data_IF_451693287042
#
_entry.id   IF_451693287042
#
_cell.length_a   1.000
_cell.length_b   1.000
_cell.length_c   1.000
_cell.angle_alpha   90.00
_cell.angle_beta   90.00
_cell.angle_gamma   90.00
#
_symmetry.space_group_name_H-M   'P 1'
#
loop_
_entity.id
_entity.type
_entity.pdbx_description
1 polymer ?
#
# COMPACT_ATOMS: atom_id res chain seq x y z
N UNK A 1 3.26 -11.76 17.44
CA UNK A 1 2.68 -10.45 17.76
C UNK A 1 1.05 -9.40 17.16
N UNK A 2 2.37 -8.60 16.16
CA UNK A 2 1.19 -8.37 14.98
C UNK A 2 0.59 -9.46 14.75
N UNK A 3 0.64 -10.74 13.68
CA UNK A 3 -0.37 -11.62 13.41
C UNK A 3 -1.66 -12.09 14.86
N UNK A 4 -1.04 -11.94 15.52
CA UNK A 4 -2.02 -12.05 16.55
C UNK A 4 -2.97 -11.05 16.76
N UNK A 5 -2.48 -9.60 16.33
CA UNK A 5 -3.87 -8.68 16.81
C UNK A 5 -4.66 -8.83 15.25
N UNK A 6 -3.77 -8.96 13.92
CA UNK A 6 -4.38 -9.11 12.63
C UNK A 6 -5.75 -10.32 12.87
N UNK A 7 -5.68 -11.33 13.83
CA UNK A 7 -6.55 -12.46 13.81
C UNK A 7 -7.73 -12.42 14.52
N UNK A 8 -7.51 -11.28 15.55
CA UNK A 8 -8.35 -10.97 16.37
C UNK A 8 -9.40 -9.46 15.45
N UNK A 9 -8.58 -8.90 15.00
CA UNK A 9 -9.27 -7.84 13.90
C UNK A 9 -10.01 -8.42 13.18
N UNK A 10 -9.63 -9.74 12.67
CA UNK A 10 -10.01 -10.25 11.19
C UNK A 10 -11.21 -11.33 11.57
N UNK A 11 -11.17 -11.70 12.73
CA UNK A 11 -12.78 -12.34 14.00
C UNK A 11 -13.75 -11.46 13.93
N UNK A 12 -13.30 -10.31 14.72
CA UNK A 12 -14.24 -9.19 14.92
C UNK A 12 -15.13 -8.73 13.63
N UNK A 13 -13.81 -8.44 12.37
CA UNK A 13 -14.72 -7.63 10.93
C UNK A 13 -15.63 -8.75 10.93
N UNK A 14 -15.19 -10.09 10.69
CA UNK A 14 -16.37 -11.28 10.46
C UNK A 14 -17.55 -11.04 10.80
N UNK A 15 -17.64 -11.26 12.39
CA UNK A 15 -18.59 -11.47 12.96
C UNK A 15 -19.87 -10.07 12.79
N UNK A 16 -18.59 -9.02 12.65
CA UNK A 16 -19.82 -7.43 12.11
C UNK A 16 -20.07 -7.65 10.79
N UNK A 17 -19.44 -7.92 9.92
CA UNK A 17 -20.14 -8.18 8.54
C UNK A 17 -21.07 -8.91 8.40
N UNK A 18 -21.11 -10.27 8.84
CA UNK A 18 -22.00 -11.50 8.73
C UNK A 18 -23.34 -10.94 9.87
N UNK A 19 -23.42 -10.26 10.49
CA UNK A 19 -24.38 -9.51 11.17
C UNK A 19 -25.03 -9.18 10.97
N UNK A 20 -24.42 -7.16 9.84
CA UNK A 20 -24.99 -6.18 9.08
C UNK A 20 -25.31 -6.94 8.20
N UNK A 21 -24.90 -8.07 7.55
CA UNK A 21 -25.33 -8.22 6.41
C UNK A 21 -26.36 -9.07 6.74
N UNK A 22 -27.00 -9.96 7.74
CA UNK A 22 -28.71 -10.55 7.67
C UNK A 22 -29.35 -9.41 8.64
N UNK A 23 -29.27 -8.09 9.05
CA UNK A 23 -29.92 -7.34 9.28
C UNK A 23 -30.07 -6.34 8.02
N UNK A 24 -29.41 -6.22 7.16
CA UNK A 24 -29.72 -4.59 6.29
C UNK A 24 -29.64 -5.57 4.57
N UNK A 25 -28.99 -7.00 3.99
CA UNK A 25 -28.51 -6.91 3.13
C UNK A 25 -27.42 -6.76 2.36
N UNK A 26 -26.27 -7.62 1.81
CA UNK A 26 -25.30 -7.09 1.08
C UNK A 26 -25.23 -5.51 0.43
N UNK A 27 -25.90 -5.31 -0.03
CA UNK A 27 -25.96 -3.86 -1.03
C UNK A 27 -25.94 -2.57 0.23
N UNK A 28 -26.62 -2.81 1.47
CA UNK A 28 -26.16 -1.56 2.13
C UNK A 28 -25.39 -2.26 3.47
N UNK A 29 -24.52 -2.78 3.95
CA UNK A 29 -23.52 -3.44 3.98
C UNK A 29 -22.03 -3.34 3.69
N UNK A 30 -22.10 -2.65 2.24
CA UNK A 30 -21.05 -2.55 1.70
C UNK A 30 -20.03 -1.00 2.37
N UNK A 31 -20.62 -0.17 3.38
CA UNK A 31 -19.66 0.35 3.85
C UNK A 31 -18.80 -0.25 5.16
N UNK A 32 -19.77 -1.51 5.99
CA UNK A 32 -19.10 -1.86 6.82
C UNK A 32 -17.65 -2.53 6.56
N UNK A 33 -18.24 -3.26 5.53
CA UNK A 33 -17.09 -4.17 4.74
C UNK A 33 -16.27 -3.44 4.28
N UNK A 34 -16.30 -2.39 3.66
CA UNK A 34 -15.44 -1.09 3.20
C UNK A 34 -14.11 -0.78 4.37
N UNK A 35 -15.08 -0.48 5.96
CA UNK A 35 -14.32 -0.19 7.09
C UNK A 35 -13.71 -1.29 7.58
N UNK A 36 -14.35 -2.59 7.58
CA UNK A 36 -13.67 -3.66 8.08
C UNK A 36 -12.10 -4.17 7.41
N UNK A 37 -12.35 -4.37 5.85
CA UNK A 37 -11.06 -4.42 5.26
C UNK A 37 -10.22 -3.32 5.56
N UNK A 38 -10.58 -1.77 5.62
CA UNK A 38 -10.02 -1.04 5.60
C UNK A 38 -8.55 -1.11 7.13
N UNK A 39 -9.90 -1.29 8.46
CA UNK A 39 -8.61 -1.69 9.58
C UNK A 39 -7.64 -3.14 9.26
N UNK A 40 -8.16 -3.73 8.79
CA UNK A 40 -7.26 -5.31 8.25
C UNK A 40 -5.85 -4.87 7.88
N UNK A 41 -6.43 -4.11 6.23
CA UNK A 41 -5.06 -3.09 5.49
C UNK A 41 -4.02 -2.60 6.54
N UNK A 42 -4.60 -1.53 7.51
CA UNK A 42 -4.04 -1.00 8.40
C UNK A 42 -3.48 -1.56 9.59
N UNK A 43 -4.10 -2.99 9.84
CA UNK A 43 -2.91 -3.61 10.96
C UNK A 43 -1.89 -4.22 10.20
N UNK A 44 -1.85 -4.55 8.90
CA UNK A 44 -0.85 -5.17 7.94
C UNK A 44 0.22 -4.11 8.33
N UNK A 45 -0.58 -2.71 7.69
CA UNK A 45 0.71 -1.65 7.37
C UNK A 45 1.45 -1.10 8.92
N UNK A 46 1.42 -0.88 9.35
CA UNK A 46 0.92 -0.70 10.80
C UNK A 46 0.24 -0.84 12.04
N UNK A 47 0.38 -1.26 13.26
CA UNK A 47 -0.92 -1.43 14.50
C UNK A 47 -0.89 0.09 14.62
N UNK A 48 -0.35 1.21 14.83
CA UNK A 48 -0.45 2.65 15.50
C UNK A 48 -1.62 2.85 14.16
N UNK A 49 -2.11 2.60 12.95
CA UNK A 49 -2.67 3.07 12.27
C UNK A 49 -4.67 2.75 12.46
N UNK A 50 -4.82 1.83 13.37
CA UNK A 50 -5.62 1.54 13.85
C UNK A 50 -6.66 2.60 15.05
N UNK A 51 -6.16 3.91 15.24
CA UNK A 51 -6.71 4.78 15.93
C UNK A 51 -6.98 4.94 17.18
N UNK A 52 -6.23 4.01 18.05
CA UNK A 52 -6.37 3.48 19.43
C UNK A 52 -5.91 4.42 20.21
N UNK A 53 -6.74 4.66 21.76
CA UNK A 53 -6.33 5.85 22.08
C UNK A 53 -4.48 5.80 22.66
N UNK A 54 -4.20 7.30 22.62
CA UNK A 54 -3.06 7.55 23.12
C UNK A 54 -2.18 6.90 24.08
N UNK A 55 -1.38 6.05 23.79
CA UNK A 55 0.04 5.25 24.66
C UNK A 55 -0.89 3.64 24.43
N UNK A 56 -1.79 3.28 24.01
CA UNK A 56 -2.11 2.24 23.88
C UNK A 56 -0.84 1.22 23.08
N UNK A 57 -0.24 0.14 24.12
CA UNK A 57 0.68 -0.49 23.50
C UNK A 57 0.14 -1.08 22.02
N UNK A 58 0.99 -1.28 20.90
CA UNK A 58 1.19 -1.82 20.00
C UNK A 58 2.13 -2.50 19.44
N UNK A 59 1.69 -4.15 19.10
CA UNK A 59 2.99 -4.79 18.56
C UNK A 59 3.73 -3.95 17.54
N UNK A 60 5.04 -4.38 17.50
CA UNK A 60 5.80 -3.77 16.20
C UNK A 60 5.56 -3.96 14.88
N UNK A 61 5.91 -3.12 13.62
CA UNK A 61 5.37 -3.19 12.45
C UNK A 61 6.72 -4.36 11.79
N UNK A 62 6.28 -5.64 11.42
CA UNK A 62 7.08 -6.32 10.42
C UNK A 62 7.57 -5.64 9.41
N UNK A 63 6.33 -5.09 8.87
CA UNK A 63 6.69 -4.26 7.53
C UNK A 63 7.53 -3.36 7.88
N UNK A 64 6.87 -2.54 8.86
CA UNK A 64 7.95 -1.66 9.19
C UNK A 64 9.57 -1.52 8.66
N UNK A 65 9.90 -2.75 9.67
CA UNK A 65 11.26 -3.53 10.02
C UNK A 65 11.69 -3.76 8.72
N UNK A 66 10.85 -4.20 7.83
CA UNK A 66 11.51 -4.76 6.50
C UNK A 66 12.15 -3.37 5.56
N UNK A 67 11.11 -2.41 5.44
CA UNK A 67 11.14 -1.31 4.90
C UNK A 67 12.58 -0.53 5.53
N UNK A 68 12.56 -1.00 6.55
CA UNK A 68 13.46 0.04 7.08
C UNK A 68 15.04 -0.44 6.34
N UNK A 69 14.93 -1.61 6.47
CA UNK A 69 16.28 -2.63 5.90
C UNK A 69 16.16 -2.10 4.34
N UNK A 70 15.11 -2.48 3.74
CA UNK A 70 15.38 -2.10 2.15
C UNK A 70 15.54 -0.53 1.62
N UNK A 71 15.26 0.16 2.53
CA UNK A 71 15.37 1.61 1.97
C UNK A 71 16.76 1.70 2.58
N UNK A 72 17.43 1.55 3.51
CA UNK A 72 18.89 1.48 4.13
C UNK A 72 19.73 1.28 3.00
N UNK A 73 19.64 -0.13 2.20
CA UNK A 73 20.47 -1.03 1.19
C UNK A 73 20.15 0.09 -0.02
N UNK A 74 18.98 0.35 -0.44
CA UNK A 74 18.86 1.18 -1.60
C UNK A 74 19.37 2.39 -1.66
N UNK A 75 19.47 3.28 -0.54
CA UNK A 75 19.96 4.86 -0.36
C UNK A 75 21.49 4.57 0.05
N UNK A 76 21.68 3.60 0.58
CA UNK A 76 23.13 3.42 0.84
C UNK A 76 23.86 3.33 -0.51
N UNK A 77 22.80 2.68 -1.40
CA UNK A 77 23.80 2.46 -2.75
C UNK A 77 24.04 3.28 -3.58
N UNK A 78 23.44 4.78 -2.92
CA UNK A 78 23.20 5.46 -4.03
C UNK A 78 21.97 5.84 -4.81
N UNK A 79 21.06 5.13 -4.78
CA UNK A 79 19.88 4.77 -5.76
C UNK A 79 18.90 6.01 -5.03
N UNK A 80 17.97 6.63 -5.90
CA UNK A 80 16.68 7.41 -5.77
C UNK A 80 15.72 6.84 -5.68
N UNK A 81 14.85 6.79 -4.43
CA UNK A 81 13.98 5.73 -4.48
C UNK A 81 12.63 6.33 -4.41
N UNK A 82 11.50 6.48 -4.68
CA UNK A 82 10.30 6.56 -4.39
C UNK A 82 9.36 6.09 -3.42
N UNK A 83 8.58 6.39 -2.75
CA UNK A 83 7.92 5.75 -1.63
C UNK A 83 6.97 6.18 -1.77
N UNK A 84 5.44 4.99 -1.83
CA UNK A 84 4.31 5.08 -2.49
C UNK A 84 3.49 4.32 -0.80
N UNK A 85 2.45 5.31 -0.28
CA UNK A 85 1.43 4.32 0.48
C UNK A 85 0.07 5.01 0.48
N UNK A 86 -0.69 4.31 0.19
CA UNK A 86 -2.07 5.08 0.38
C UNK A 86 -2.66 5.56 1.65
N UNK A 87 -1.80 5.62 2.92
CA UNK A 87 -2.42 6.08 4.18
C UNK A 87 -1.26 7.09 4.57
N UNK A 88 -2.02 8.31 4.82
CA UNK A 88 -1.06 9.64 5.23
C UNK A 88 -0.72 9.12 6.32
N UNK A 89 -0.98 8.61 7.58
CA UNK A 89 -0.97 8.30 8.39
C UNK A 89 0.29 7.72 8.37
N UNK A 90 0.37 6.32 7.68
CA UNK A 90 1.57 5.66 7.19
C UNK A 90 2.70 6.36 6.62
N UNK A 91 2.37 7.26 5.72
CA UNK A 91 3.63 8.09 5.68
C UNK A 91 3.70 9.19 6.45
N UNK A 92 3.09 9.63 7.77
CA UNK A 92 4.22 10.11 8.28
C UNK A 92 5.26 9.01 9.69
N UNK A 93 4.79 8.04 9.48
CA UNK A 93 5.20 6.86 10.15
C UNK A 93 6.08 6.64 9.66
N UNK A 94 6.43 6.56 8.37
CA UNK A 94 8.08 6.42 7.29
C UNK A 94 8.26 7.47 7.46
N UNK A 95 8.23 8.57 7.11
CA UNK A 95 8.67 9.82 7.54
C UNK A 95 9.56 9.96 8.71
N UNK A 96 9.18 9.42 10.00
CA UNK A 96 9.94 9.66 11.08
C UNK A 96 10.75 8.09 10.98
N UNK A 97 10.38 6.90 10.71
CA UNK A 97 11.55 6.24 10.50
C UNK A 97 12.50 6.23 9.56
N UNK A 98 12.23 7.31 8.40
CA UNK A 98 13.44 7.79 7.26
C UNK A 98 14.55 8.95 8.28
N UNK A 99 13.97 9.84 9.28
CA UNK A 99 14.52 10.53 10.48
C UNK A 99 15.16 9.92 11.25
N UNK A 100 14.98 8.71 11.86
CA UNK A 100 15.22 8.22 12.92
C UNK A 100 16.61 7.25 12.36
N UNK A 101 16.90 6.82 11.14
CA UNK A 101 17.57 6.55 9.80
C UNK A 101 18.80 7.48 9.32
N UNK A 102 18.43 8.84 9.16
CA UNK A 102 19.43 9.91 8.67
C UNK A 102 19.20 10.11 7.71
N UNK A 103 17.99 9.68 6.58
CA UNK A 103 17.88 9.35 5.35
C UNK A 103 17.20 10.64 4.99
N UNK A 104 17.52 11.90 4.35
CA UNK A 104 16.84 13.10 4.08
C UNK A 104 15.59 12.71 2.66
N UNK A 105 14.68 13.03 3.34
CA UNK A 105 13.34 12.75 2.09
C UNK A 105 12.52 13.84 1.67
N UNK A 106 11.88 13.96 1.22
CA UNK A 106 10.66 14.83 0.71
C UNK A 106 9.53 14.54 1.05
N UNK A 107 8.48 15.16 1.00
CA UNK A 107 6.87 14.83 1.00
C UNK A 107 6.26 15.23 0.39
N UNK A 108 5.25 14.83 -0.42
CA UNK A 108 3.89 15.62 -1.44
C UNK A 108 2.87 14.41 -0.69
N UNK A 109 2.05 15.15 -0.45
CA UNK A 109 0.55 14.87 -0.09
C UNK A 109 -0.09 16.32 -0.55
N UNK A 110 -2.29 15.18 -0.73
CA UNK A 110 -2.38 16.09 -0.82
C UNK A 110 -2.64 18.07 -0.70
N UNK A 111 -2.19 18.25 0.45
CA UNK A 111 -2.01 19.40 0.84
C UNK A 111 -1.12 20.63 0.53
N UNK A 112 -0.10 19.63 -0.21
CA UNK A 112 1.14 20.00 -0.56
C UNK A 112 1.12 21.51 -1.63
N UNK A 113 1.19 22.86 -1.70
CA UNK A 113 1.28 23.76 -2.02
C UNK A 113 2.52 23.63 -3.35
N UNK A 114 3.24 23.63 -3.09
CA UNK A 114 4.78 23.74 -3.31
C UNK A 114 5.16 22.51 -4.48
N UNK A 115 4.20 21.91 -5.10
CA UNK A 115 4.13 20.40 -5.70
C UNK A 115 5.68 21.03 -6.45
N UNK A 116 5.76 21.42 -7.56
CA UNK A 116 6.88 21.90 -8.77
C UNK A 116 8.46 21.99 -8.13
N UNK A 117 8.38 22.75 -6.71
CA UNK A 117 9.47 22.97 -6.12
C UNK A 117 10.20 21.74 -5.48
N UNK A 118 9.06 20.74 -4.52
CA UNK A 118 9.76 19.73 -4.01
C UNK A 118 10.36 18.47 -5.77
N UNK A 119 9.35 18.48 -6.24
CA UNK A 119 9.62 17.86 -8.19
C UNK A 119 10.96 18.43 -8.20
N UNK A 120 11.33 19.43 -8.20
CA UNK A 120 12.64 20.11 -9.05
C UNK A 120 13.64 19.77 -7.69
N UNK A 121 13.64 19.61 -6.64
CA UNK A 121 14.14 19.00 -5.79
C UNK A 121 14.88 17.91 -5.87
N UNK A 122 14.25 17.31 -5.77
CA UNK A 122 13.81 15.94 -6.05
C UNK A 122 14.79 15.18 -7.68
N UNK A 123 15.16 15.58 -8.63
CA UNK A 123 14.99 15.57 -10.30
C UNK A 123 16.57 16.62 -9.88
N UNK A 124 17.06 16.96 -8.89
CA UNK A 124 18.42 18.08 -8.79
C UNK A 124 19.37 16.23 -8.52
N UNK A 125 20.42 16.71 -9.10
CA UNK A 125 21.77 15.41 -8.76
C UNK A 125 22.18 15.63 -7.41
N UNK A 126 22.18 15.11 -6.51
CA UNK A 126 22.30 14.97 -5.31
C UNK A 126 21.61 15.76 -4.22
N UNK A 127 20.08 15.91 -4.56
CA UNK A 127 19.14 16.08 -3.93
C UNK A 127 18.69 14.86 -2.85
N UNK A 128 17.69 15.40 -2.45
CA UNK A 128 17.21 14.16 -1.30
C UNK A 128 17.06 12.73 -1.69
N UNK A 129 17.05 11.24 -1.60
CA UNK A 129 17.59 9.94 -2.04
C UNK A 129 16.17 9.85 -2.09
N UNK A 130 15.23 10.39 -1.29
CA UNK A 130 13.91 9.57 -0.58
C UNK A 130 12.62 10.84 -1.33
N UNK A 131 11.36 10.55 -2.08
CA UNK A 131 10.45 10.97 -1.90
C UNK A 131 9.24 10.09 -1.77
N UNK A 132 9.18 10.73 -0.94
CA UNK A 132 7.50 10.07 0.09
C UNK A 132 6.21 10.65 -0.70
N UNK A 133 5.57 10.14 -1.51
CA UNK A 133 4.42 10.45 -2.27
C UNK A 133 2.87 9.31 -1.87
N UNK A 134 2.25 10.44 -1.32
CA UNK A 134 0.85 9.97 -1.26
C UNK A 134 -0.09 9.52 -2.87
N UNK A 135 -0.71 8.07 -2.25
CA UNK A 135 -1.15 7.30 -4.10
C UNK A 135 -2.00 8.48 -4.81
N UNK A 136 -3.05 9.20 -3.74
CA UNK A 136 -3.69 10.07 -4.36
C UNK A 136 -3.17 11.32 -5.07
N UNK A 137 -2.19 12.14 -4.19
CA UNK A 137 -0.98 13.04 -4.96
C UNK A 137 -0.60 12.71 -5.92
N UNK A 138 0.05 11.75 -6.14
CA UNK A 138 0.22 10.85 -7.84
C UNK A 138 -0.67 11.46 -8.41
N UNK A 139 -2.31 11.42 -8.81
CA UNK A 139 -2.90 11.91 -10.10
C UNK A 139 -2.71 12.98 -10.94
N UNK A 140 -1.41 14.32 -10.44
CA UNK A 140 -1.26 15.20 -11.65
C UNK A 140 -0.25 15.02 -12.62
N UNK A 141 0.03 14.74 -13.24
CA UNK A 141 1.44 14.11 -14.56
C UNK A 141 2.66 14.47 -13.91
N UNK A 142 3.12 14.40 -12.94
CA UNK A 142 4.66 14.61 -12.86
C UNK A 142 5.54 13.55 -13.41
N UNK A 143 6.73 13.90 -13.86
CA UNK A 143 7.68 13.18 -14.20
C UNK A 143 9.21 13.27 -12.72
N UNK A 144 9.47 12.04 -12.76
CA UNK A 144 10.77 11.80 -11.25
C UNK A 144 11.38 10.40 -12.01
N UNK A 145 12.15 11.02 -13.33
CA UNK A 145 13.12 10.11 -13.78
C UNK A 145 14.68 10.16 -13.09
N UNK A 146 14.86 10.83 -12.23
CA UNK A 146 15.74 10.62 -11.22
C UNK A 146 16.12 9.66 -10.55
N UNK A 147 14.48 8.73 -10.28
CA UNK A 147 14.09 7.74 -9.06
C UNK A 147 14.40 6.71 -10.48
N UNK A 148 15.56 5.68 -9.81
CA UNK A 148 15.56 4.17 -10.12
C UNK A 148 14.78 2.86 -9.50
N UNK A 149 14.47 3.24 -7.92
CA UNK A 149 13.77 2.77 -7.19
C UNK A 149 12.52 2.82 -6.72
N UNK A 150 11.51 1.98 -6.75
CA UNK A 150 10.27 2.15 -6.71
C UNK A 150 9.39 1.39 -5.20
N UNK A 151 8.98 1.94 -3.93
CA UNK A 151 8.57 0.84 -3.10
C UNK A 151 7.12 1.18 -2.88
N UNK A 152 6.07 0.40 -3.12
CA UNK A 152 4.73 0.31 -3.02
C UNK A 152 4.55 -0.32 -1.37
N UNK A 153 4.44 0.38 -0.26
CA UNK A 153 4.33 0.27 0.80
C UNK A 153 2.99 -0.84 1.39
N UNK A 154 1.85 -0.60 1.13
CA UNK A 154 0.81 -0.96 0.63
C UNK A 154 0.07 -1.36 -0.59
N UNK A 155 -0.41 -2.70 -0.84
CA UNK A 155 -0.87 -2.80 -1.90
C UNK A 155 -2.01 -2.19 -2.12
N UNK A 156 -2.51 -1.55 -3.62
CA UNK A 156 -3.35 -1.10 -3.91
C UNK A 156 -4.63 -1.76 -5.16
N UNK A 157 -5.93 -1.55 -4.27
CA UNK A 157 -6.81 -2.71 -4.91
C UNK A 157 -7.04 -2.69 -6.55
N UNK A 158 -6.47 -1.46 -7.08
CA UNK A 158 -6.59 -1.70 -8.68
C UNK A 158 -5.39 -1.31 -9.20
N UNK A 159 -4.26 -2.24 -9.62
CA UNK A 159 -2.99 -2.34 -10.14
C UNK A 159 -2.96 -1.68 -10.97
N UNK A 160 -3.69 -0.77 -11.91
CA UNK A 160 -3.62 0.51 -12.70
C UNK A 160 -3.04 1.63 -12.20
N UNK A 161 -3.67 1.97 -11.34
CA UNK A 161 -3.32 2.63 -10.22
C UNK A 161 -1.87 2.61 -9.75
N UNK A 162 -1.14 1.48 -9.41
CA UNK A 162 0.32 1.54 -8.85
C UNK A 162 1.04 1.73 -10.18
N UNK A 163 0.60 0.71 -11.45
CA UNK A 163 1.28 0.91 -12.65
C UNK A 163 1.74 1.99 -13.14
N UNK A 164 0.43 3.33 -13.08
CA UNK A 164 0.96 4.85 -13.32
C UNK A 164 1.62 5.35 -12.64
N UNK A 165 1.45 4.78 -11.00
CA UNK A 165 2.31 5.37 -10.08
C UNK A 165 3.99 4.96 -10.67
N UNK A 166 4.28 3.85 -10.80
CA UNK A 166 5.38 3.38 -11.33
C UNK A 166 6.06 3.61 -12.53
N UNK A 167 5.16 4.33 -13.71
CA UNK A 167 5.52 4.66 -14.93
C UNK A 167 6.15 6.10 -14.94
N UNK A 168 5.96 7.00 -13.75
CA UNK A 168 6.55 8.32 -13.62
C UNK A 168 7.67 7.88 -13.55
N UNK A 169 8.68 7.05 -12.82
CA UNK A 169 9.89 6.96 -12.81
C UNK A 169 10.48 6.03 -14.49
N UNK A 170 9.63 5.55 -15.23
CA UNK A 170 10.00 4.56 -16.44
C UNK A 170 9.74 5.52 -17.54
N UNK A 171 9.52 6.74 -17.25
CA UNK A 171 9.22 7.67 -18.22
C UNK A 171 10.05 8.07 -19.24
N UNK A 172 10.24 9.28 -20.53
CA UNK A 172 11.39 9.46 -21.73
C UNK A 172 12.28 10.58 -20.91
N UNK A 173 13.07 9.84 -20.78
CA UNK A 173 13.96 10.86 -19.65
C UNK A 173 14.86 9.61 -18.69
N UNK A 174 14.44 8.72 -18.57
CA UNK A 174 15.18 7.81 -17.43
C UNK A 174 16.49 6.54 -18.84
N UNK A 175 17.08 6.67 -17.61
CA UNK A 175 18.49 5.87 -18.54
C UNK A 175 18.98 4.68 -17.87
N UNK A 176 17.95 4.30 -16.55
CA UNK A 176 18.52 3.77 -15.72
C UNK A 176 17.52 2.51 -15.24
N UNK A 177 17.74 0.94 -15.57
CA UNK A 177 16.81 0.18 -15.12
C UNK A 177 16.20 0.73 -14.20
N UNK A 178 14.81 0.57 -13.45
CA UNK A 178 14.04 0.87 -12.35
C UNK A 178 13.16 0.08 -11.84
N UNK A 179 13.56 -0.60 -10.62
CA UNK A 179 13.30 -1.42 -9.55
C UNK A 179 12.15 -1.54 -8.77
N UNK A 180 11.11 -2.42 -8.78
CA UNK A 180 10.13 -2.01 -8.32
C UNK A 180 9.35 -2.65 -7.30
N UNK A 181 9.97 -2.50 -5.96
CA UNK A 181 9.60 -3.11 -4.63
C UNK A 181 7.72 -3.17 -4.36
N UNK A 182 6.97 -3.92 -4.15
CA UNK A 182 5.78 -4.36 -3.54
C UNK A 182 5.57 -5.02 -2.39
N UNK A 183 5.65 -4.28 -1.24
CA UNK A 183 5.59 -4.87 0.07
C UNK A 183 4.41 -5.50 0.48
N UNK A 184 4.02 -6.58 0.52
CA UNK A 184 2.75 -7.43 0.36
C UNK A 184 3.31 -8.46 2.26
N UNK A 185 2.22 -7.95 3.18
CA UNK A 185 2.37 -9.25 4.46
C UNK A 185 1.33 -10.77 4.17
N UNK A 186 2.17 -11.60 4.03
CA UNK A 186 1.77 -13.01 3.82
C UNK A 186 0.57 -13.39 4.78
N UNK A 187 -0.03 -14.35 4.53
CA UNK A 187 -1.04 -14.93 5.31
C UNK A 187 -2.44 -13.79 5.74
N UNK A 188 -2.27 -12.60 5.15
CA UNK A 188 -2.75 -11.64 5.65
C UNK A 188 -3.81 -11.07 4.02
N UNK A 189 -4.94 -10.65 4.13
CA UNK A 189 -5.80 -9.59 3.34
C UNK A 189 -5.03 -9.10 2.28
N UNK A 190 -3.67 -8.64 2.59
CA UNK A 190 -2.99 -7.86 1.44
C UNK A 190 -2.51 -8.97 0.33
N UNK A 191 -2.47 -9.74 0.70
CA UNK A 191 -1.49 -11.31 -0.17
C UNK A 191 -2.97 -11.57 -0.75
N UNK A 192 -3.76 -11.58 -0.67
CA UNK A 192 -5.09 -11.70 -0.87
C UNK A 192 -5.99 -10.89 -1.91
N UNK A 193 -5.61 -9.79 -1.60
CA UNK A 193 -6.07 -8.75 -2.41
C UNK A 193 -5.11 -8.53 -4.00
N UNK A 194 -3.80 -8.85 -3.53
CA UNK A 194 -2.87 -8.77 -4.62
C UNK A 194 -3.65 -10.10 -5.56
N UNK A 195 -3.52 -11.49 -5.03
CA UNK A 195 -3.91 -12.49 -5.96
C UNK A 195 -5.36 -12.80 -6.36
N UNK A 196 -6.19 -11.99 -6.05
CA UNK A 196 -7.64 -11.28 -6.41
C UNK A 196 -7.31 -10.35 -7.46
N UNK A 197 -6.32 -9.62 -7.32
CA UNK A 197 -5.89 -8.92 -8.47
C UNK A 197 -5.84 -9.42 -10.12
N UNK A 198 -4.80 -10.12 -9.41
CA UNK A 198 -4.24 -10.85 -10.51
C UNK A 198 -5.07 -11.61 -11.15
N UNK A 199 -6.05 -12.42 -10.71
CA UNK A 199 -7.00 -13.65 -11.59
C UNK A 199 -8.28 -12.59 -11.81
N UNK A 200 -8.41 -11.33 -11.57
CA UNK A 200 -9.12 -10.49 -12.02
C UNK A 200 -8.80 -9.57 -13.31
N UNK A 201 -7.40 -9.83 -13.63
CA UNK A 201 -7.12 -9.21 -14.42
C UNK A 201 -6.65 -10.36 -15.75
N UNK A 202 -6.60 -11.24 -15.67
CA UNK A 202 -6.40 -12.68 -15.83
C UNK A 202 -7.26 -12.62 -16.67
N UNK A 203 -8.60 -13.08 -15.94
CA UNK A 203 -9.47 -13.18 -16.68
C UNK A 203 -10.24 -11.97 -17.39
N UNK A 204 -9.78 -10.77 -17.31
CA UNK A 204 -10.56 -9.69 -17.97
C UNK A 204 -9.30 -9.44 -19.32
N UNK A 205 -8.13 -10.04 -19.47
CA UNK A 205 -7.11 -9.65 -20.74
C UNK A 205 -7.72 -11.09 -21.43
N UNK A 206 -8.25 -12.39 -21.46
CA UNK A 206 -9.04 -13.07 -21.64
C UNK A 206 -10.08 -13.11 -22.58
N UNK A 207 -10.98 -12.43 -21.71
CA UNK A 207 -12.30 -12.24 -21.97
C UNK A 207 -12.28 -10.83 -22.89
N UNK A 208 -11.99 -9.99 -23.07
CA UNK A 208 -12.04 -8.44 -23.81
C UNK A 208 -10.96 -7.99 -24.28
N UNK A 209 -9.78 -9.07 -24.33
CA UNK A 209 -8.43 -8.05 -25.24
C UNK A 209 -8.07 -7.05 -24.15
N UNK A 210 -6.91 -6.38 -24.49
CA UNK A 210 -5.80 -4.91 -24.02
C UNK A 210 -6.27 -3.68 -23.57
N UNK A 211 -7.80 -3.53 -23.66
CA UNK A 211 -8.64 -2.49 -22.85
C UNK A 211 -9.79 -2.97 -21.81
N UNK A 212 -9.21 -3.52 -21.14
CA UNK A 212 -10.04 -3.91 -19.68
C UNK A 212 -9.73 -3.28 -18.79
N UNK A 213 -10.74 -2.33 -18.56
CA UNK A 213 -10.98 -1.58 -17.48
C UNK A 213 -12.11 -2.29 -16.82
N UNK A 214 -12.13 -3.54 -16.37
CA UNK A 214 -12.98 -4.30 -15.41
C UNK A 214 -12.91 -4.37 -13.66
N UNK A 215 -13.34 -3.30 -13.23
CA UNK A 215 -13.27 -3.31 -11.98
C UNK A 215 -14.35 -2.12 -11.51
N UNK A 216 -15.53 -2.80 -11.50
CA UNK A 216 -16.40 -2.06 -10.53
C UNK A 216 -16.81 -2.58 -9.04
N UNK A 217 -16.86 -4.09 -9.23
CA UNK A 217 -17.51 -4.07 -7.88
C UNK A 217 -16.74 -5.61 -7.33
N UNK A 218 -16.64 -5.67 -6.02
CA UNK A 218 -16.44 -6.96 -4.96
C UNK A 218 -17.52 -7.81 -5.00
N UNK A 219 -17.80 -8.50 -5.52
CA UNK A 219 -18.88 -9.52 -5.23
C UNK A 219 -18.43 -10.19 -3.86
N UNK A 220 -19.84 -10.84 -3.03
CA UNK A 220 -19.78 -11.68 -2.03
C UNK A 220 -18.63 -12.45 -1.77
N UNK A 221 -18.65 -13.55 -3.35
CA UNK A 221 -17.16 -14.58 -3.29
C UNK A 221 -16.09 -13.48 -2.79
N UNK A 222 -15.99 -12.67 -3.15
CA UNK A 222 -14.38 -11.90 -2.79
C UNK A 222 -14.18 -11.32 -1.64
N UNK A 223 -14.93 -11.02 -1.53
CA UNK A 223 -15.43 -10.72 -0.02
C UNK A 223 -15.16 -11.43 1.27
N UNK A 224 -15.86 -12.94 1.43
CA UNK A 224 -15.20 -14.11 1.88
C UNK A 224 -14.12 -14.95 1.50
N UNK A 225 -13.32 -14.38 0.19
CA UNK A 225 -12.50 -15.18 0.00
C UNK A 225 -11.16 -14.34 0.81
N UNK A 226 -11.57 -12.76 0.94
CA UNK A 226 -10.28 -12.02 1.56
C UNK A 226 -10.63 -12.10 3.43
N UNK A 227 -12.02 -12.19 3.34
CA UNK A 227 -12.05 -12.43 4.82
C UNK A 227 -11.55 -13.79 5.23
N UNK A 228 -11.44 -15.48 4.11
CA UNK A 228 -10.93 -16.22 4.90
C UNK A 228 -9.67 -16.28 5.85
N UNK A 229 -9.42 -17.03 7.06
CA UNK A 229 -7.94 -17.43 7.38
C UNK A 229 -7.15 -17.97 6.51
N UNK A 230 -6.27 -18.04 6.44
CA UNK A 230 -5.46 -18.95 5.78
C UNK A 230 -5.46 -19.79 6.32
N UNK A 231 -5.87 -21.60 5.82
CA UNK A 231 -5.27 -22.73 6.54
C UNK A 231 -4.36 -23.01 7.18
N UNK A 232 -4.30 -22.69 8.48
CA UNK A 232 -3.29 -22.86 9.55
C UNK A 232 -2.62 -24.67 8.87
N UNK A 233 -1.46 -24.54 8.01
CA UNK A 233 -0.80 -25.57 7.95
C UNK A 233 -1.01 -26.25 8.77
N UNK A 234 -1.11 -27.71 8.79
CA UNK A 234 -1.49 -28.29 9.93
C UNK A 234 0.02 -29.05 10.07
N UNK A 235 1.02 -28.68 9.55
CA UNK A 235 2.98 -28.95 10.01
C UNK A 235 3.29 -27.82 10.62
N UNK A 236 3.00 -26.65 11.07
CA UNK A 236 3.77 -25.78 11.47
C UNK A 236 3.17 -25.63 12.80
#
# INVERSE_FOLDING_TARGET
AQLGLYNRILKAAKDEITGRIGEVGVEKAQMTILAALTRLRQVCCDPKLLGLPEGTPVPSSAKLEAFEELIADATGSGRKTLVFSQFVEMQKIIGASLEKLGIEYLWLHGGTKNREELVGKFQTPGGPPVFLISLKAGGSGITLTEADTVIHFDPWWNPAVEDQATDRAHRIGQDKPVMVYRMVMEDTVEQKMVELGQRKRAVAESALGRDASAGKSLTMADIDELLTTPAINPWD
#
